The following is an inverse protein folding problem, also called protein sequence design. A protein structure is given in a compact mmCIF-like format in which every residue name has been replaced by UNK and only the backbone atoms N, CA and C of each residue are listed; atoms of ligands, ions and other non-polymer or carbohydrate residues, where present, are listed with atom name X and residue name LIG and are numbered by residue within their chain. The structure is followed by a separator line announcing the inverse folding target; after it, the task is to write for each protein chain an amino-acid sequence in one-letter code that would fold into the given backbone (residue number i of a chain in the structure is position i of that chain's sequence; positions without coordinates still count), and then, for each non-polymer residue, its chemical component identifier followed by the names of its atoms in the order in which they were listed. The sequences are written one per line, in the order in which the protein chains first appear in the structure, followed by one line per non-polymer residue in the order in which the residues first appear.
data_IF_631668679841
#
_entry.id   IF_631668679841
#
_cell.length_a   1.000
_cell.length_b   1.000
_cell.length_c   1.000
_cell.angle_alpha   90.00
_cell.angle_beta   90.00
_cell.angle_gamma   90.00
#
_symmetry.space_group_name_H-M   'P 1'
#
loop_
_entity.id
_entity.type
_entity.pdbx_description
1 polymer ?
#
# COMPACT_ATOMS: atom_id res chain seq x y z
N UNK A 1 2.18 8.51 22.37
CA UNK A 1 1.60 8.65 20.76
C UNK A 1 2.60 8.32 19.98
N UNK A 2 1.96 6.61 19.64
CA UNK A 2 3.08 5.69 18.89
C UNK A 2 2.72 5.77 17.40
N UNK A 3 4.42 6.55 17.10
CA UNK A 3 4.77 6.21 15.90
C UNK A 3 4.63 4.94 15.34
N UNK A 4 3.79 4.37 14.95
CA UNK A 4 3.25 2.82 14.32
C UNK A 4 4.30 3.14 12.51
N UNK A 5 5.53 2.78 12.67
CA UNK A 5 6.33 2.84 11.20
C UNK A 5 5.81 2.14 10.15
N UNK A 6 4.50 3.27 9.44
CA UNK A 6 3.85 3.30 8.46
C UNK A 6 4.49 2.66 7.41
N UNK A 7 5.79 3.09 7.03
CA UNK A 7 6.59 2.89 5.83
C UNK A 7 6.58 1.08 6.15
N UNK A 8 6.94 0.72 7.38
CA UNK A 8 7.70 -1.12 7.53
C UNK A 8 6.07 -1.68 7.12
N UNK A 9 5.07 -1.05 7.35
CA UNK A 9 4.00 -2.02 6.85
C UNK A 9 3.63 -1.79 5.55
N UNK A 10 3.98 -1.00 4.81
CA UNK A 10 3.97 -1.12 3.08
C UNK A 10 5.00 -2.03 2.25
N UNK A 11 6.10 -2.02 3.03
CA UNK A 11 7.61 -2.94 2.15
C UNK A 11 7.41 -4.23 3.15
N UNK A 12 6.62 -5.04 3.98
CA UNK A 12 6.27 -5.68 4.66
C UNK A 12 5.32 -6.51 3.62
N UNK A 13 4.61 -6.08 2.18
CA UNK A 13 3.50 -6.82 1.71
C UNK A 13 4.41 -7.36 0.61
N UNK A 14 4.29 -8.65 0.59
CA UNK A 14 5.01 -9.45 -0.29
C UNK A 14 4.64 -8.98 -2.05
N UNK A 15 5.94 -8.72 -2.39
CA UNK A 15 5.64 -7.90 -4.13
C UNK A 15 5.74 -6.35 -3.97
N UNK A 16 5.27 -5.73 -3.03
CA UNK A 16 5.38 -4.57 -2.61
C UNK A 16 7.49 -3.68 -2.50
N UNK A 17 7.65 -3.26 -3.41
CA UNK A 17 8.90 -2.90 -3.49
C UNK A 17 9.36 -1.52 -2.67
N UNK A 18 10.37 -0.88 -2.92
CA UNK A 18 10.59 0.39 -2.13
C UNK A 18 9.95 1.47 -3.26
N UNK A 19 9.75 1.37 -4.58
CA UNK A 19 9.76 2.02 -5.72
C UNK A 19 7.80 2.71 -5.42
N UNK A 20 7.49 1.23 -5.25
CA UNK A 20 5.76 0.90 -5.00
C UNK A 20 5.39 1.41 -3.85
N UNK A 21 5.87 1.44 -2.75
CA UNK A 21 5.86 1.70 -0.97
C UNK A 21 5.93 3.33 -1.83
N UNK A 22 7.24 3.85 -2.26
CA UNK A 22 7.07 5.46 -2.58
C UNK A 22 5.92 5.71 -2.99
N UNK A 23 5.59 5.50 -4.42
CA UNK A 23 4.28 6.05 -5.11
C UNK A 23 2.97 5.78 -4.31
N UNK A 24 2.36 4.53 -3.60
CA UNK A 24 1.82 4.67 -2.68
C UNK A 24 1.25 5.46 -1.60
N UNK A 25 2.50 6.11 -1.35
CA UNK A 25 2.73 7.14 -0.23
C UNK A 25 2.47 8.54 -1.09
N UNK A 26 3.52 8.55 -1.78
CA UNK A 26 2.97 9.75 -2.97
C UNK A 26 1.25 10.14 -3.21
N UNK A 27 0.56 9.09 -3.54
CA UNK A 27 -0.74 9.01 -3.75
C UNK A 27 -1.55 9.58 -2.98
N UNK A 28 -1.65 8.30 -1.84
CA UNK A 28 -2.23 8.25 -1.14
C UNK A 28 -2.12 9.36 0.38
N UNK A 29 -1.14 9.68 0.90
CA UNK A 29 0.35 10.36 1.36
C UNK A 29 0.37 9.72 3.13
N UNK A 30 -0.41 8.30 3.03
CA UNK A 30 -0.83 7.76 4.56
C UNK A 30 -1.07 6.75 3.85
N UNK A 31 -0.50 5.87 5.04
CA UNK A 31 -0.95 4.24 4.91
C UNK A 31 -2.60 3.76 5.13
N UNK A 32 -3.09 4.93 6.42
CA UNK A 32 -4.54 5.05 6.32
C UNK A 32 -5.61 4.93 5.07
N UNK A 33 -5.09 5.59 3.94
CA UNK A 33 -5.56 6.15 3.13
C UNK A 33 -5.05 5.05 2.10
N UNK A 34 -3.95 4.36 1.95
CA UNK A 34 -4.02 3.10 1.28
C UNK A 34 -4.94 2.14 1.79
N UNK A 35 -5.00 1.59 3.15
CA UNK A 35 -5.75 0.77 3.47
C UNK A 35 -7.19 1.04 3.52
N UNK A 36 -7.68 2.33 3.38
CA UNK A 36 -9.39 2.34 3.10
C UNK A 36 -9.10 2.56 1.27
N UNK A 37 -7.84 2.61 0.62
CA UNK A 37 -8.56 2.34 -0.93
C UNK A 37 -8.73 0.94 -1.35
N UNK A 38 -9.53 1.07 -2.66
CA UNK A 38 -10.15 -0.16 -2.91
C UNK A 38 -8.76 -1.10 -4.01
N UNK A 39 -8.84 -2.24 -4.45
CA UNK A 39 -7.97 -2.59 -5.08
C UNK A 39 -7.60 -2.17 -6.31
N UNK A 40 -8.94 -1.23 -6.83
CA UNK A 40 -8.97 -0.47 -8.52
C UNK A 40 -8.16 0.62 -7.93
N UNK A 41 -8.04 1.13 -6.77
CA UNK A 41 -7.37 2.58 -6.47
C UNK A 41 -5.64 2.17 -6.28
N UNK A 42 -5.66 1.17 -5.98
CA UNK A 42 -3.97 0.57 -5.23
C UNK A 42 -3.39 -0.14 -6.79
N UNK A 43 -4.35 -0.72 -7.69
CA UNK A 43 -3.78 -0.82 -8.93
C UNK A 43 -3.37 0.25 -10.05
N UNK A 44 -4.02 1.59 -9.66
CA UNK A 44 -3.88 2.55 -10.14
C UNK A 44 -2.49 3.17 -10.14
N UNK A 45 -1.83 2.50 -9.18
CA UNK A 45 -0.59 3.35 -8.48
C UNK A 45 0.40 2.77 -9.32
N UNK A 46 1.20 3.37 -10.14
CA UNK A 46 2.33 2.83 -10.79
C UNK A 46 3.58 2.30 -9.74
N UNK A 47 3.48 0.69 -10.61
CA UNK A 47 4.10 -0.04 -10.04
C UNK A 47 3.31 -0.89 -9.28
N UNK A 48 2.26 -0.74 -8.99
CA UNK A 48 0.85 -1.96 -8.22
C UNK A 48 0.32 -2.54 -9.09
N UNK A 49 0.97 -3.79 -9.68
CA UNK A 49 -0.20 -5.01 -10.10
C UNK A 49 -1.50 -4.91 -9.67
N UNK A 50 -2.86 -5.38 -10.21
CA UNK A 50 -3.94 -6.62 -9.64
C UNK A 50 -3.27 -7.21 -8.62
N UNK A 51 -2.40 -8.31 -9.05
CA UNK A 51 -1.97 -9.11 -7.51
C UNK A 51 -1.81 -8.26 -6.35
N UNK A 52 -0.89 -7.62 -6.66
CA UNK A 52 -0.09 -6.64 -5.69
C UNK A 52 -1.47 -5.44 -4.75
N UNK A 53 -2.19 -5.39 -5.76
CA UNK A 53 -3.13 -4.11 -5.24
C UNK A 53 -4.42 -5.23 -4.17
N UNK A 54 -4.99 -6.36 -4.66
CA UNK A 54 -5.36 -7.35 -4.08
C UNK A 54 -4.84 -7.41 -2.67
N UNK A 55 -3.40 -8.28 -2.70
CA UNK A 55 -2.42 -8.87 -1.58
C UNK A 55 -2.99 -7.42 -0.95
N UNK A 56 -2.22 -6.29 -1.28
CA UNK A 56 -2.38 -4.88 -0.12
C UNK A 56 -3.62 -4.99 0.79
N UNK A 57 -4.77 -4.76 -0.17
CA UNK A 57 -6.07 -4.66 0.36
C UNK A 57 -6.49 -6.15 1.15
N UNK A 58 -6.69 -7.42 0.90
CA UNK A 58 -6.48 -8.35 2.29
C UNK A 58 -5.67 -7.96 3.10
N UNK A 59 -4.38 -7.61 3.33
CA UNK A 59 -3.30 -7.67 3.99
C UNK A 59 -4.20 -6.73 5.37
N UNK A 60 -4.55 -5.14 5.08
CA UNK A 60 -4.96 -4.59 5.51
C UNK A 60 -6.35 -4.59 6.05
N UNK A 61 -7.06 -5.41 5.30
CA UNK A 61 -8.51 -5.71 5.48
C UNK A 61 -9.23 -7.26 6.34
N UNK A 62 -7.73 -8.25 6.99
CA UNK A 62 -7.65 -9.49 7.59
C UNK A 62 -7.56 -9.05 9.02
#
# INVERSE_FOLDING_TARGET
MKQKSYSSTLTEIPGIGPKTAKALMAQFKSVGAVKEATPDQLENTPGVGKQTAQIIYAYFHE
#
